data_IF_462112498693
#
_entry.id   IF_462112498693
#
_cell.length_a   1.000
_cell.length_b   1.000
_cell.length_c   1.000
_cell.angle_alpha   90.00
_cell.angle_beta   90.00
_cell.angle_gamma   90.00
#
_symmetry.space_group_name_H-M   'P 1'
#
loop_
_entity.id
_entity.type
_entity.pdbx_description
1 polymer ?
#
# COMPACT_ATOMS: atom_id res chain seq x y z
N UNK A 1 -8.85 -24.78 10.94
CA UNK A 1 -8.69 -23.37 10.26
C UNK A 1 -7.27 -23.24 9.49
N UNK A 2 -7.67 -23.62 8.44
CA UNK A 2 -6.27 -23.40 7.31
C UNK A 2 -5.65 -22.29 7.53
N UNK A 3 -4.55 -22.36 7.96
CA UNK A 3 -3.10 -20.84 7.92
C UNK A 3 -3.37 -20.43 6.40
N UNK A 4 -3.75 -19.01 6.36
CA UNK A 4 -3.14 -19.48 4.40
C UNK A 4 -1.60 -18.52 4.91
N UNK A 5 -0.63 -18.95 3.96
CA UNK A 5 0.47 -18.51 4.35
C UNK A 5 1.03 -18.08 2.61
N UNK A 6 1.60 -16.68 2.93
CA UNK A 6 2.31 -16.44 1.11
C UNK A 6 3.16 -17.55 1.10
N UNK A 7 3.07 -17.80 -0.45
CA UNK A 7 4.14 -18.21 -1.21
C UNK A 7 5.14 -17.72 -1.29
N UNK A 8 6.71 -18.00 -0.75
CA UNK A 8 7.67 -17.29 -0.68
C UNK A 8 8.56 -18.13 -1.18
N UNK A 9 9.23 -17.97 -2.25
CA UNK A 9 10.59 -19.00 -2.82
C UNK A 9 11.63 -17.54 -2.68
N UNK A 10 12.61 -18.31 -2.09
CA UNK A 10 13.60 -17.69 -1.49
C UNK A 10 15.04 -18.05 -2.18
N UNK A 11 15.85 -17.36 -3.08
CA UNK A 11 17.28 -17.56 -3.55
C UNK A 11 18.22 -16.99 -2.76
N UNK A 12 19.19 -17.99 -2.30
CA UNK A 12 20.50 -17.13 -1.72
C UNK A 12 21.24 -17.65 -2.64
N UNK A 13 21.86 -16.62 -2.90
CA UNK A 13 23.28 -15.91 -3.90
C UNK A 13 24.51 -15.84 -2.72
N UNK A 14 25.43 -16.55 -2.42
CA UNK A 14 26.35 -16.20 -1.59
C UNK A 14 27.58 -15.31 -1.92
N UNK A 15 28.14 -14.53 -1.98
CA UNK A 15 29.38 -14.04 -2.53
C UNK A 15 30.18 -13.40 -1.35
N UNK A 16 31.50 -14.28 -1.71
CA UNK A 16 32.69 -14.05 -0.56
C UNK A 16 33.29 -13.18 -0.11
N UNK A 17 34.08 -12.55 0.74
CA UNK A 17 34.83 -11.47 1.46
C UNK A 17 36.25 -11.54 0.75
N UNK A 18 36.67 -10.06 0.28
CA UNK A 18 37.68 -10.17 0.43
C UNK A 18 38.51 -8.76 1.73
N UNK A 19 39.02 -8.87 2.24
CA UNK A 19 39.79 -8.25 3.50
C UNK A 19 41.04 -7.16 2.95
N UNK A 20 41.08 -6.23 3.48
CA UNK A 20 42.55 -5.31 3.42
C UNK A 20 42.16 -4.24 3.06
N UNK A 21 41.51 -2.80 4.00
CA UNK A 21 42.95 -1.57 3.94
C UNK A 21 42.21 -0.71 4.86
N UNK A 22 43.29 -0.61 6.21
CA UNK A 22 43.22 0.36 7.36
C UNK A 22 43.40 1.73 6.79
N UNK A 23 42.32 2.61 6.93
CA UNK A 23 42.90 4.36 6.85
C UNK A 23 41.68 4.89 7.63
N UNK A 24 41.99 5.38 8.59
CA UNK A 24 41.84 6.63 9.58
C UNK A 24 40.37 7.29 9.76
N UNK A 25 40.24 7.40 10.87
CA UNK A 25 38.67 7.39 11.25
C UNK A 25 38.34 8.64 11.35
N UNK A 26 37.21 9.45 10.75
CA UNK A 26 36.47 10.51 11.16
C UNK A 26 35.01 9.44 11.71
N UNK A 27 35.33 10.29 12.76
CA UNK A 27 33.57 9.87 13.68
C UNK A 27 32.44 10.47 12.89
N UNK A 28 31.67 10.28 11.84
CA UNK A 28 30.34 10.54 11.52
C UNK A 28 29.86 9.22 12.07
N UNK A 29 28.79 9.29 13.20
CA UNK A 29 27.40 9.03 13.65
C UNK A 29 27.33 8.08 12.40
N UNK A 30 26.62 6.78 12.29
CA UNK A 30 26.21 5.71 11.71
C UNK A 30 25.13 6.32 10.50
N UNK A 31 24.73 7.24 9.62
CA UNK A 31 23.85 7.86 9.58
C UNK A 31 22.77 6.07 8.94
N UNK A 32 21.73 5.92 9.71
CA UNK A 32 21.02 4.52 9.76
C UNK A 32 20.70 4.58 7.92
N UNK A 33 20.61 3.12 7.56
CA UNK A 33 21.13 3.44 6.33
C UNK A 33 19.79 3.13 5.69
N UNK A 34 19.18 4.33 4.52
CA UNK A 34 17.99 4.39 4.48
C UNK A 34 17.37 3.22 3.70
N UNK A 35 17.30 2.21 3.95
CA UNK A 35 16.36 0.67 2.99
C UNK A 35 14.98 1.67 2.75
N UNK A 36 15.18 2.01 1.35
CA UNK A 36 14.33 2.31 0.30
C UNK A 36 12.88 2.69 0.92
N UNK A 37 11.89 4.03 -0.20
CA UNK A 37 10.25 4.09 0.62
C UNK A 37 9.96 2.47 0.47
N UNK A 38 8.66 2.65 1.45
CA UNK A 38 8.18 0.84 1.22
C UNK A 38 6.87 1.10 0.93
N UNK A 39 5.83 0.79 0.01
CA UNK A 39 4.53 0.53 -0.10
C UNK A 39 3.86 -0.57 -0.73
N UNK A 40 3.13 -1.37 0.74
CA UNK A 40 2.63 -2.60 -0.17
C UNK A 40 1.14 -2.29 0.05
N UNK A 41 0.77 -2.81 -1.19
CA UNK A 41 -0.74 -2.43 -1.99
C UNK A 41 -1.64 -4.02 -2.10
N UNK A 42 -2.93 -3.91 -1.95
CA UNK A 42 -4.02 -5.34 -2.45
C UNK A 42 -5.02 -4.84 -3.37
N UNK A 43 -5.26 -5.44 -4.06
CA UNK A 43 -6.52 -4.93 -4.58
C UNK A 43 -7.87 -4.91 -4.01
N UNK A 44 -7.78 -6.13 -3.06
CA UNK A 44 -9.00 -6.10 -1.75
C UNK A 44 -7.97 -7.10 -0.77
N UNK A 45 -8.81 -7.02 0.48
CA UNK A 45 -8.08 -8.03 1.21
C UNK A 45 -6.90 -7.93 2.08
N UNK A 46 -7.04 -6.60 3.31
CA UNK A 46 -5.30 -6.41 3.65
C UNK A 46 -5.90 -7.06 4.62
N UNK A 47 -5.29 -8.28 5.20
CA UNK A 47 -5.83 -9.08 6.40
C UNK A 47 -5.08 -9.95 7.16
N UNK A 48 -4.58 -10.71 7.92
CA UNK A 48 -3.68 -11.00 9.02
C UNK A 48 -2.03 -11.19 8.06
N UNK A 49 -2.29 -11.91 6.50
CA UNK A 49 -1.34 -12.31 6.24
C UNK A 49 -0.63 -11.15 5.41
N UNK A 50 -1.70 -10.13 4.77
CA UNK A 50 -0.97 -8.79 4.21
C UNK A 50 -0.11 -7.82 5.64
N UNK A 51 -0.87 -7.74 6.88
CA UNK A 51 0.11 -7.39 7.81
C UNK A 51 1.14 -7.98 8.63
N UNK A 52 1.04 -9.07 8.88
CA UNK A 52 2.34 -10.23 9.02
C UNK A 52 3.67 -9.24 7.68
N UNK A 53 3.16 -9.64 6.50
CA UNK A 53 4.29 -9.05 5.91
C UNK A 53 4.63 -7.61 5.83
N UNK A 54 3.35 -6.84 5.74
CA UNK A 54 4.06 -5.28 6.18
C UNK A 54 4.95 -4.72 7.54
N UNK A 55 4.54 -6.00 8.60
CA UNK A 55 5.61 -6.15 9.95
C UNK A 55 6.59 -6.31 9.56
N UNK A 56 7.27 -7.35 8.41
CA UNK A 56 8.42 -8.25 8.30
C UNK A 56 9.25 -6.97 7.55
N UNK A 57 8.21 -5.99 6.55
CA UNK A 57 8.99 -5.17 5.73
C UNK A 57 9.34 -4.07 6.97
N UNK A 58 9.30 -3.45 8.25
CA UNK A 58 9.26 -2.61 8.90
C UNK A 58 10.98 -3.09 9.64
N UNK A 59 11.34 -4.27 9.03
CA UNK A 59 12.51 -4.96 10.22
C UNK A 59 12.40 -5.31 11.27
N UNK A 60 11.57 -4.56 12.17
CA UNK A 60 11.37 -4.75 13.50
C UNK A 60 10.56 -5.59 14.37
N UNK A 61 10.99 -6.35 15.57
CA UNK A 61 10.52 -7.21 16.03
C UNK A 61 8.97 -6.87 16.16
N UNK A 62 8.86 -6.01 16.66
CA UNK A 62 7.10 -5.78 17.33
C UNK A 62 7.27 -3.90 16.71
N UNK A 63 6.80 -4.22 15.67
CA UNK A 63 6.28 -2.71 14.83
C UNK A 63 5.07 -2.40 15.34
N UNK A 64 5.41 -1.03 15.62
CA UNK A 64 4.39 0.24 15.61
C UNK A 64 3.07 -0.07 14.45
N UNK A 65 1.67 -0.38 14.10
CA UNK A 65 0.94 0.05 12.59
C UNK A 65 0.04 -0.08 13.29
N UNK A 66 -0.48 1.68 12.54
CA UNK A 66 -1.68 2.18 12.53
C UNK A 66 -2.32 2.05 11.35
N UNK A 67 -4.00 1.60 11.96
CA UNK A 67 -4.88 1.89 10.56
C UNK A 67 -5.60 3.12 10.80
N UNK A 68 -5.58 3.75 9.14
CA UNK A 68 -6.19 4.79 9.13
C UNK A 68 -7.66 4.80 8.31
N UNK A 69 -8.67 4.45 9.19
CA UNK A 69 -10.00 4.47 8.17
C UNK A 69 -10.90 5.48 7.68
N UNK A 70 -10.02 6.30 7.32
CA UNK A 70 -10.63 7.57 6.75
C UNK A 70 -11.79 7.38 5.36
N UNK A 71 -10.97 6.25 4.67
CA UNK A 71 -11.50 6.14 3.43
C UNK A 71 -13.07 4.92 3.48
N UNK A 72 -13.38 4.72 5.10
CA UNK A 72 -14.52 3.56 5.73
C UNK A 72 -15.56 5.08 6.64
N UNK A 73 -15.03 6.27 6.64
CA UNK A 73 -15.61 7.01 7.56
C UNK A 73 -15.50 6.31 9.02
N UNK A 74 -14.45 6.19 9.41
CA UNK A 74 -14.14 5.70 10.40
C UNK A 74 -15.09 4.66 11.03
N UNK A 75 -15.10 3.67 10.60
CA UNK A 75 -16.51 2.75 10.79
C UNK A 75 -15.74 1.86 11.50
N UNK A 76 -17.22 1.35 12.68
CA UNK A 76 -16.62 0.89 13.87
C UNK A 76 -16.61 -0.60 13.58
N UNK A 77 -16.90 -1.40 12.45
CA UNK A 77 -16.47 -2.57 12.51
C UNK A 77 -15.14 -2.88 11.50
N UNK A 78 -14.55 -1.61 10.76
CA UNK A 78 -13.61 -1.85 9.90
C UNK A 78 -12.32 -2.00 11.31
N UNK A 79 -13.00 -1.07 12.71
CA UNK A 79 -11.52 -1.13 13.30
C UNK A 79 -11.69 -1.99 14.12
N UNK A 80 -13.04 -2.87 14.58
CA UNK A 80 -12.74 -3.88 15.08
C UNK A 80 -12.02 -5.25 14.19
N UNK A 81 -11.97 -5.49 13.33
CA UNK A 81 -11.66 -6.13 11.87
C UNK A 81 -10.32 -5.80 12.01
N UNK A 82 -9.67 -4.78 12.23
CA UNK A 82 -8.18 -4.24 12.39
C UNK A 82 -7.48 -4.87 13.70
N UNK A 83 -8.34 -5.07 14.44
CA UNK A 83 -7.79 -5.64 16.14
C UNK A 83 -7.61 -7.40 16.06
N UNK A 84 -8.80 -7.43 15.40
CA UNK A 84 -8.59 -8.95 14.96
C UNK A 84 -8.09 -9.45 14.33
N UNK A 85 -7.82 -8.32 13.25
CA UNK A 85 -6.35 -9.47 12.25
C UNK A 85 -4.95 -9.12 12.87
N UNK A 86 -4.89 -8.34 13.51
CA UNK A 86 -3.90 -8.43 14.65
C UNK A 86 -3.52 -8.84 15.74
N UNK A 87 -4.53 -9.68 16.58
CA UNK A 87 -4.39 -10.47 17.58
C UNK A 87 -3.51 -11.77 17.62
N UNK A 88 -3.40 -12.04 16.26
CA UNK A 88 -2.21 -13.32 16.85
C UNK A 88 -0.85 -12.97 15.89
N UNK A 89 -0.74 -11.52 15.22
CA UNK A 89 0.62 -10.98 15.15
C UNK A 89 1.13 -10.34 16.10
N UNK A 90 2.58 -10.17 16.16
CA UNK A 90 3.67 -10.00 16.80
C UNK A 90 4.16 -8.41 16.54
N UNK A 91 2.80 -7.44 16.82
CA UNK A 91 2.83 -6.10 16.32
C UNK A 91 2.30 -5.39 17.81
N UNK A 92 2.05 -3.91 17.81
CA UNK A 92 1.18 -2.92 18.42
C UNK A 92 0.21 -2.36 17.86
N UNK A 93 -0.63 -2.78 17.83
CA UNK A 93 -1.72 -2.14 16.58
C UNK A 93 -2.52 -0.90 16.98
N UNK A 94 -2.01 0.24 16.42
CA UNK A 94 -2.68 1.21 16.37
C UNK A 94 -4.08 1.68 15.74
N UNK A 95 -5.26 3.05 15.71
CA UNK A 95 -6.18 3.38 14.90
C UNK A 95 -6.04 4.62 15.08
N UNK A 96 -5.79 5.87 13.97
CA UNK A 96 -6.20 7.10 14.10
C UNK A 96 -7.28 7.31 12.93
N UNK A 97 -8.49 7.82 13.85
CA UNK A 97 -9.36 8.07 13.76
C UNK A 97 -9.28 9.64 12.68
N UNK A 98 -10.07 10.07 11.89
CA UNK A 98 -10.70 11.26 11.24
C UNK A 98 -11.67 12.41 11.03
N UNK A 99 -13.09 11.11 12.10
CA UNK A 99 -14.15 11.91 11.78
C UNK A 99 -14.49 12.20 12.97
N UNK A 100 -13.77 11.94 14.19
CA UNK A 100 -13.97 12.53 15.89
C UNK A 100 -13.58 14.03 16.04
N UNK A 101 -14.27 14.33 16.79
CA UNK A 101 -13.77 15.42 17.55
C UNK A 101 -12.33 15.27 17.82
N UNK A 102 -11.70 15.75 16.72
CA UNK A 102 -10.11 16.38 17.14
C UNK A 102 -9.56 17.56 17.64
N UNK A 103 -10.61 18.34 18.66
CA UNK A 103 -10.31 19.43 19.93
C UNK A 103 -10.14 18.37 21.11
N UNK A 104 -10.41 17.47 21.32
CA UNK A 104 -10.44 16.28 22.16
C UNK A 104 -9.05 15.69 22.53
N UNK A 105 -8.65 15.67 20.83
CA UNK A 105 -7.31 14.37 20.39
C UNK A 105 -6.28 15.24 21.76
N UNK A 106 -5.80 14.61 22.42
CA UNK A 106 -4.37 14.66 23.30
C UNK A 106 -3.12 15.09 22.31
N UNK A 107 -3.14 14.56 20.88
CA UNK A 107 -1.70 14.08 19.76
C UNK A 107 -2.41 14.93 18.75
N UNK A 108 -1.42 15.40 17.84
CA UNK A 108 -1.91 15.66 16.62
C UNK A 108 -1.56 14.30 15.47
N UNK A 109 -2.23 15.03 14.39
CA UNK A 109 -1.98 13.57 13.10
C UNK A 109 -0.30 13.39 12.78
N UNK A 110 0.08 14.55 13.35
CA UNK A 110 1.50 14.42 12.97
C UNK A 110 2.38 13.63 13.77
N UNK A 111 1.52 13.70 15.40
CA UNK A 111 2.73 13.30 16.51
C UNK A 111 2.20 11.43 16.21
N UNK A 112 0.84 11.39 15.93
CA UNK A 112 0.99 10.11 16.32
C UNK A 112 1.32 9.17 14.62
N UNK A 113 1.26 9.68 13.23
CA UNK A 113 1.74 9.23 12.08
C UNK A 113 2.96 8.63 12.13
N UNK A 114 3.85 10.03 12.33
CA UNK A 114 5.11 9.68 12.54
C UNK A 114 5.70 9.17 13.01
N UNK A 115 4.79 9.00 14.30
CA UNK A 115 5.62 7.99 15.43
C UNK A 115 5.38 5.78 15.19
N UNK A 116 4.92 5.85 13.99
CA UNK A 116 4.82 4.59 13.51
C UNK A 116 5.70 3.76 12.60
N UNK A 117 5.58 2.59 12.67
CA UNK A 117 6.62 2.07 11.56
C UNK A 117 5.86 1.42 10.45
N UNK A 118 4.54 1.38 10.54
CA UNK A 118 3.70 1.04 9.46
C UNK A 118 2.30 1.90 9.37
N UNK A 119 1.74 2.18 7.94
CA UNK A 119 0.30 2.68 8.12
C UNK A 119 -0.39 2.21 7.47
N UNK A 120 -1.42 1.59 7.70
CA UNK A 120 -2.34 0.83 6.62
C UNK A 120 -3.79 1.58 6.62
N UNK A 121 -4.05 1.83 5.19
CA UNK A 121 -5.15 2.58 4.54
C UNK A 121 -6.47 1.90 4.59
N UNK A 122 -7.20 2.20 5.01
CA UNK A 122 -8.80 1.70 4.67
C UNK A 122 -9.18 1.10 3.46
N UNK A 123 -9.61 0.55 2.44
CA UNK A 123 -10.62 0.54 1.51
C UNK A 123 -11.65 1.42 1.94
N UNK A 124 -12.47 1.76 0.91
CA UNK A 124 -13.78 2.26 0.90
C UNK A 124 -13.81 3.64 -0.17
N UNK A 125 -14.55 4.96 0.22
CA UNK A 125 -14.35 6.12 -0.62
C UNK A 125 -13.32 6.64 -0.77
N UNK A 126 -12.16 6.88 -2.17
CA UNK A 126 -10.70 7.53 -2.39
C UNK A 126 -11.47 8.64 -2.73
N UNK A 127 -12.14 9.44 -3.07
CA UNK A 127 -12.99 10.69 -3.22
C UNK A 127 -12.78 11.54 -1.77
N UNK A 128 -13.77 10.68 -1.21
CA UNK A 128 -13.95 11.39 0.45
C UNK A 128 -12.61 11.43 1.31
N UNK A 129 -11.78 9.81 1.04
CA UNK A 129 -10.70 9.85 1.88
C UNK A 129 -9.27 11.27 1.55
N UNK A 130 -9.47 11.49 0.27
CA UNK A 130 -8.47 12.58 -0.42
C UNK A 130 -9.05 13.61 0.04
N UNK A 131 -9.95 14.05 0.11
CA UNK A 131 -10.89 15.62 0.37
C UNK A 131 -10.52 15.85 1.70
N UNK A 132 -10.60 14.73 2.85
CA UNK A 132 -10.65 15.26 4.04
C UNK A 132 -8.93 14.71 4.43
N UNK A 133 -8.14 13.93 3.73
CA UNK A 133 -6.38 14.47 3.93
C UNK A 133 -6.21 15.91 3.41
N UNK A 134 -6.33 16.13 2.43
CA UNK A 134 -5.78 17.47 1.70
C UNK A 134 -6.12 18.72 2.85
N UNK A 135 -7.48 18.64 3.51
CA UNK A 135 -8.05 19.78 4.40
C UNK A 135 -7.49 19.23 5.80
N UNK A 136 -7.12 18.49 6.30
CA UNK A 136 -6.50 18.16 6.96
C UNK A 136 -4.85 17.63 7.35
N UNK A 137 -3.94 18.02 5.79
CA UNK A 137 -2.79 18.31 5.81
C UNK A 137 -2.55 16.75 5.80
N UNK A 138 -2.83 15.81 5.97
CA UNK A 138 -3.05 14.08 6.59
C UNK A 138 -1.94 13.66 5.46
N UNK A 139 -2.28 14.06 4.18
CA UNK A 139 -1.66 13.61 2.66
C UNK A 139 0.74 13.87 3.11
N UNK A 140 0.22 14.88 3.40
CA UNK A 140 1.87 16.19 3.42
C UNK A 140 2.24 14.91 4.63
N UNK A 141 1.54 14.84 5.44
CA UNK A 141 1.87 13.76 6.44
C UNK A 141 2.79 12.31 6.72
N UNK A 142 1.42 12.25 5.49
CA UNK A 142 2.04 10.78 4.74
C UNK A 142 3.28 10.50 3.83
N UNK A 143 3.27 11.75 3.18
CA UNK A 143 3.97 11.82 2.39
C UNK A 143 5.53 12.08 2.88
N UNK A 144 5.63 12.89 3.87
CA UNK A 144 6.93 12.63 5.00
C UNK A 144 7.06 11.35 6.11
N UNK A 145 5.70 10.56 6.43
CA UNK A 145 6.25 9.30 6.88
C UNK A 145 7.09 8.23 5.70
N UNK A 146 6.50 8.46 4.48
CA UNK A 146 6.81 7.56 3.95
C UNK A 146 8.21 7.76 3.28
N UNK A 147 8.73 9.02 3.31
CA UNK A 147 10.30 9.61 3.10
C UNK A 147 11.30 9.05 4.30
N UNK A 148 10.44 9.41 5.61
CA UNK A 148 11.29 9.26 6.92
C UNK A 148 11.38 7.45 6.55
N UNK A 149 10.80 6.52 5.59
CA UNK A 149 10.74 4.97 5.61
C UNK A 149 10.00 4.44 6.43
N UNK A 150 9.04 4.72 6.96
CA UNK A 150 7.89 4.24 7.61
C UNK A 150 6.70 3.67 6.47
N UNK A 151 6.81 2.09 6.64
CA UNK A 151 5.90 1.69 5.51
C UNK A 151 4.21 1.74 5.36
N UNK A 152 3.90 2.11 4.73
CA UNK A 152 2.49 2.34 3.64
C UNK A 152 2.01 1.47 3.17
N UNK A 153 0.91 1.16 3.11
CA UNK A 153 -0.25 -0.21 1.93
C UNK A 153 -1.95 0.44 2.72
N UNK A 154 -1.91 -0.53 2.37
CA UNK A 154 -3.37 -0.91 2.16
C UNK A 154 -4.05 -1.67 0.59
N UNK A 155 -5.47 -1.42 1.35
CA UNK A 155 -6.26 -2.15 -0.25
C UNK A 155 -7.41 -1.99 -0.38
N UNK A 156 -7.82 -1.40 -1.67
CA UNK A 156 -9.04 -0.83 -2.49
C UNK A 156 -8.65 0.91 -2.62
N UNK A 157 -9.27 1.70 -1.87
CA UNK A 157 -9.41 3.00 -1.85
C UNK A 157 -7.63 3.01 -0.98
N UNK A 158 -6.97 2.01 -0.14
CA UNK A 158 -6.35 2.06 0.77
C UNK A 158 -4.93 1.69 -0.13
N UNK A 159 -5.06 1.17 -1.87
CA UNK A 159 -4.16 0.95 -2.50
C UNK A 159 -4.38 1.97 -3.77
N UNK A 160 -5.19 2.64 -3.80
CA UNK A 160 -5.48 2.91 -5.03
C UNK A 160 -4.81 4.54 -5.01
N UNK A 161 -4.96 5.18 -3.76
CA UNK A 161 -4.37 6.55 -2.93
C UNK A 161 -3.08 6.48 -3.40
N UNK A 162 -2.10 5.69 -3.68
CA UNK A 162 -0.89 5.77 -3.73
C UNK A 162 -0.48 5.99 -5.14
N UNK A 163 -0.98 5.91 -5.96
CA UNK A 163 -0.88 6.23 -7.42
C UNK A 163 -1.06 7.54 -8.12
N UNK A 164 -0.30 8.24 -9.31
CA UNK A 164 -0.53 9.29 -9.91
C UNK A 164 -2.53 9.25 -10.19
N UNK A 165 -2.97 8.39 -10.85
CA UNK A 165 -4.35 8.03 -10.68
C UNK A 165 -4.84 6.74 -10.84
N UNK A 166 -6.15 6.40 -11.71
CA UNK A 166 -6.72 4.93 -11.52
C UNK A 166 -8.18 4.92 -11.47
N UNK A 167 -8.89 3.72 -11.23
CA UNK A 167 -10.25 3.83 -11.13
C UNK A 167 -10.96 3.69 -10.35
N UNK A 168 -12.01 3.92 -10.07
CA UNK A 168 -12.34 4.36 -8.12
C UNK A 168 -14.11 4.13 -8.64
N UNK A 169 -15.03 3.43 -7.78
CA UNK A 169 -16.43 3.41 -7.63
C UNK A 169 -17.18 4.54 -6.59
N UNK A 170 -15.87 5.49 -5.82
CA UNK A 170 -16.48 6.62 -4.97
C UNK A 170 -17.43 7.46 -5.58
N UNK A 171 -18.04 7.55 -6.67
CA UNK A 171 -18.96 8.26 -7.30
C UNK A 171 -19.97 7.47 -7.45
N UNK A 172 -21.77 7.88 -7.38
CA UNK A 172 -22.66 7.36 -7.52
C UNK A 172 -22.99 6.45 -9.41
N UNK A 173 -23.16 4.90 -9.10
CA UNK A 173 -23.61 4.60 -10.38
C UNK A 173 -22.53 4.01 -11.19
N UNK A 174 -21.06 4.88 -10.97
CA UNK A 174 -20.40 4.20 -11.97
C UNK A 174 -18.83 4.14 -11.83
N UNK A 175 -18.11 3.09 -12.23
CA UNK A 175 -16.77 3.24 -12.31
C UNK A 175 -16.31 4.32 -13.36
N UNK A 176 -15.09 5.14 -11.89
CA UNK A 176 -14.35 6.76 -13.10
C UNK A 176 -13.68 6.36 -12.66
N UNK A 177 -12.85 7.52 -13.66
CA UNK A 177 -11.12 7.49 -13.76
C UNK A 177 -11.34 8.56 -12.07
N UNK A 178 -9.69 8.53 -11.79
CA UNK A 178 -9.88 9.34 -10.10
C UNK A 178 -8.00 9.63 -10.52
N UNK A 179 -7.53 10.93 -10.02
CA UNK A 179 -6.41 11.42 -9.95
C UNK A 179 -6.26 10.97 -8.00
N UNK A 180 -5.18 10.77 -8.08
CA UNK A 180 -4.58 10.33 -6.33
C UNK A 180 -3.12 11.25 -5.85
N UNK A 181 -2.47 10.63 -4.44
CA UNK A 181 -1.69 11.30 -3.68
C UNK A 181 -0.23 11.76 -5.48
N UNK A 182 -0.05 10.36 -6.09
CA UNK A 182 1.12 10.28 -7.09
C UNK A 182 2.32 9.90 -6.30
N UNK A 183 2.28 9.41 -5.44
CA UNK A 183 3.95 8.74 -4.56
C UNK A 183 4.40 6.91 -5.30
N UNK A 184 3.37 6.66 -5.87
CA UNK A 184 3.59 5.69 -6.69
C UNK A 184 3.37 6.23 -8.35
N UNK A 185 4.40 5.83 -9.29
CA UNK A 185 3.55 6.14 -10.73
C UNK A 185 2.99 5.71 -11.43
N UNK A 186 2.81 6.05 -12.40
CA UNK A 186 1.37 5.19 -13.24
C UNK A 186 -0.06 4.93 -12.59
N UNK A 187 -0.84 4.34 -12.96
CA UNK A 187 -1.91 3.91 -12.82
C UNK A 187 -2.25 2.64 -11.87
N UNK A 188 -3.82 2.77 -11.28
CA UNK A 188 -4.01 1.92 -10.29
C UNK A 188 -5.38 0.90 -10.40
N UNK A 189 -5.53 -0.17 -11.25
CA UNK A 189 -7.38 -0.45 -11.13
C UNK A 189 -6.85 -1.50 -9.78
N UNK A 190 -7.79 -1.48 -8.55
CA UNK A 190 -8.32 -2.75 -7.66
C UNK A 190 -9.26 -3.60 -8.06
N UNK A 191 -9.70 -4.43 -7.35
CA UNK A 191 -10.83 -5.53 -7.19
C UNK A 191 -10.80 -6.21 -8.55
N UNK A 192 -9.51 -6.15 -9.49
CA UNK A 192 -10.12 -6.34 -10.93
C UNK A 192 -10.32 -8.07 -11.25
N UNK A 193 -10.40 -8.52 -10.53
CA UNK A 193 -11.40 -9.86 -10.55
C UNK A 193 -12.98 -9.88 -10.20
N UNK A 194 -13.27 -8.80 -9.15
CA UNK A 194 -14.54 -9.13 -8.19
C UNK A 194 -15.47 -8.25 -8.81
N UNK A 195 -15.31 -6.83 -9.57
CA UNK A 195 -15.92 -5.72 -10.16
C UNK A 195 -15.73 -5.74 -11.68
N UNK A 196 -17.06 -6.25 -12.35
CA UNK A 196 -17.30 -6.76 -13.81
C UNK A 196 -16.88 -5.54 -14.27
N UNK A 197 -16.97 -4.01 -13.89
CA UNK A 197 -16.76 -2.80 -14.59
C UNK A 197 -14.64 -2.44 -14.19
N UNK A 198 -14.78 -2.78 -13.86
CA UNK A 198 -13.26 -2.22 -13.61
C UNK A 198 -12.00 -2.97 -14.94
N UNK A 199 -12.15 -4.30 -15.54
CA UNK A 199 -11.67 -4.36 -16.27
C UNK A 199 -11.75 -3.73 -17.88
N UNK A 200 -12.96 -4.05 -18.03
CA UNK A 200 -13.55 -2.95 -19.18
C UNK A 200 -12.79 -0.93 -19.71
N UNK A 201 -13.35 -0.66 -18.17
CA UNK A 201 -13.30 0.91 -18.39
C UNK A 201 -11.44 0.67 -17.69
N UNK A 202 -10.94 0.01 -17.58
CA UNK A 202 -9.28 0.28 -17.10
C UNK A 202 -8.80 0.65 -18.47
N UNK A 203 -8.94 -0.91 -19.13
CA UNK A 203 -8.79 -1.09 -20.58
C UNK A 203 -8.89 0.07 -21.64
N UNK A 204 -10.44 0.41 -21.56
CA UNK A 204 -10.94 1.47 -22.30
C UNK A 204 -10.26 3.37 -21.92
N UNK A 205 -9.75 3.10 -20.93
CA UNK A 205 -9.01 4.69 -20.36
C UNK A 205 -7.00 4.57 -20.78
N UNK A 206 -6.70 3.56 -20.63
CA UNK A 206 -5.34 2.70 -20.96
C UNK A 206 -5.53 3.18 -22.55
N UNK A 207 -6.55 2.95 -23.28
CA UNK A 207 -6.62 2.67 -24.76
C UNK A 207 -6.47 4.05 -25.54
N UNK A 208 -7.38 4.90 -24.75
CA UNK A 208 -7.86 6.34 -25.17
C UNK A 208 -6.59 7.28 -24.91
N UNK A 209 -5.85 6.91 -23.92
CA UNK A 209 -4.51 8.07 -23.13
C UNK A 209 -4.98 8.77 -22.22
N UNK A 210 -6.10 8.46 -21.24
CA UNK A 210 -6.82 8.96 -20.20
C UNK A 210 -6.31 8.50 -18.94
N UNK A 211 -5.71 7.33 -19.32
CA UNK A 211 -4.71 6.81 -18.01
C UNK A 211 -3.82 6.33 -19.01
N UNK A 212 -2.73 6.40 -17.77
CA UNK A 212 -1.14 6.19 -18.04
C UNK A 212 -1.13 4.55 -17.48
N UNK A 213 -0.52 3.54 -18.10
CA UNK A 213 -0.02 2.67 -18.05
C UNK A 213 -0.02 2.42 -16.56
N UNK A 214 0.26 0.74 -16.30
CA UNK A 214 0.03 0.54 -14.71
C UNK A 214 -0.25 -0.73 -14.16
N UNK A 215 -0.97 -1.12 -12.49
CA UNK A 215 -1.17 -1.89 -11.97
C UNK A 215 -2.54 -2.59 -12.17
N UNK A 216 -3.12 -3.38 -12.02
CA UNK A 216 -4.17 -4.01 -12.03
C UNK A 216 -4.30 -4.97 -10.76
N UNK A 217 -4.80 -5.15 -9.53
CA UNK A 217 -4.95 -6.26 -8.59
C UNK A 217 -5.86 -7.29 -8.32
N UNK A 218 -6.36 -8.18 -8.71
CA UNK A 218 -7.53 -8.85 -8.29
C UNK A 218 -7.08 -8.79 -6.46
N UNK A 219 -8.95 -9.52 -5.79
CA UNK A 219 -8.56 -9.74 -4.81
C UNK A 219 -7.96 -10.56 -4.31
N UNK A 220 -7.15 -10.02 -2.64
CA UNK A 220 -6.40 -11.13 -2.35
C UNK A 220 -4.53 -11.23 -2.99
N UNK A 221 -4.32 -10.16 -3.97
CA UNK A 221 -2.83 -10.31 -4.61
C UNK A 221 -2.57 -8.75 -4.37
N UNK A 222 -1.44 -8.68 -4.61
CA UNK A 222 -0.70 -7.14 -4.32
C UNK A 222 0.82 -7.19 -4.63
N UNK A 223 1.19 -6.15 -4.38
CA UNK A 223 2.84 -5.74 -5.06
C UNK A 223 3.30 -5.17 -3.91
N UNK A 224 4.61 -5.13 -3.35
CA UNK A 224 5.43 -4.33 -2.62
C UNK A 224 6.30 -3.42 -3.61
N UNK A 225 6.13 -2.38 -3.27
CA UNK A 225 7.05 -1.59 -4.20
C UNK A 225 8.55 -0.89 -3.29
N UNK A 226 9.58 -0.88 -3.44
CA UNK A 226 10.40 -0.01 -3.19
C UNK A 226 10.44 1.19 -3.46
N UNK A 227 11.06 2.38 -3.20
CA UNK A 227 10.81 3.72 -3.70
C UNK A 227 10.00 3.46 -5.42
N UNK A 228 10.14 3.39 -6.56
CA UNK A 228 8.84 3.11 -7.58
C UNK A 228 9.22 2.03 -8.48
N UNK A 229 9.80 0.89 -7.67
CA UNK A 229 10.19 -0.09 -8.32
C UNK A 229 9.45 -1.41 -7.88
N UNK A 230 8.76 -1.96 -8.57
CA UNK A 230 8.22 -3.56 -7.90
C UNK A 230 8.85 -4.20 -7.78
N UNK A 231 9.11 -5.07 -6.33
CA UNK A 231 10.21 -5.71 -5.68
C UNK A 231 9.27 -6.99 -5.43
N UNK A 232 8.27 -7.69 -5.26
CA UNK A 232 7.65 -8.49 -5.09
C UNK A 232 6.17 -8.29 -5.55
N UNK A 233 5.38 -9.34 -6.15
CA UNK A 233 3.99 -9.94 -5.97
C UNK A 233 3.58 -10.77 -5.07
N UNK A 234 2.84 -10.38 -4.89
CA UNK A 234 1.96 -11.38 -2.96
C UNK A 234 0.68 -11.46 -3.75
N UNK A 235 0.12 -13.11 -2.98
CA UNK A 235 -0.79 -13.64 -2.99
C UNK A 235 -1.65 -14.17 -1.41
N UNK A 236 -2.32 -14.09 -1.53
CA UNK A 236 -3.01 -15.18 -0.45
C UNK A 236 -4.01 -15.90 -0.79
N UNK A 237 -4.28 -16.38 -1.89
CA UNK A 237 -5.12 -17.23 -2.77
C UNK A 237 -4.55 -17.43 -4.20
N UNK A 238 -4.41 -18.85 -4.44
CA UNK A 238 -3.48 -18.97 -6.07
C UNK A 238 -3.69 -18.36 -7.07
N UNK A 239 -5.51 -18.28 -7.23
CA UNK A 239 -6.15 -17.68 -8.71
C UNK A 239 -5.47 -16.22 -8.93
N UNK A 240 -5.80 -15.84 -7.70
CA UNK A 240 -5.47 -14.06 -7.81
C UNK A 240 -3.86 -13.65 -8.20
N UNK A 241 -4.17 -12.40 -8.93
CA UNK A 241 -3.24 -12.12 -9.48
C UNK A 241 -2.84 -10.70 -9.95
N UNK A 242 -1.85 -10.39 -10.06
CA UNK A 242 -1.44 -8.82 -10.77
C UNK A 242 -0.90 -8.67 -11.88
N UNK A 243 -1.67 -7.93 -12.54
CA UNK A 243 -1.62 -7.63 -14.00
C UNK A 243 -1.12 -6.25 -14.09
N UNK A 244 -0.12 -6.18 -14.83
CA UNK A 244 0.91 -4.99 -15.51
C UNK A 244 -0.02 -4.20 -16.99
N UNK A 245 -0.89 -3.25 -17.40
CA UNK A 245 -1.57 -3.23 -17.99
C UNK A 245 -0.90 -1.94 -19.09
N UNK A 246 -0.34 -2.43 -20.32
CA UNK A 246 -0.24 -0.82 -21.09
C UNK A 246 -0.70 -0.87 -22.43
N UNK A 247 -0.80 0.03 -22.86
CA UNK A 247 -1.08 0.17 -24.39
C UNK A 247 0.20 -0.27 -25.55
N UNK A 248 0.16 -1.48 -26.26
CA UNK A 248 1.22 -1.59 -27.56
C UNK A 248 0.11 -1.37 -28.50
N UNK A 249 0.96 -0.45 -29.68
CA UNK A 249 0.66 0.40 -30.80
C UNK A 249 -1.20 0.98 -30.55
N UNK A 250 -1.91 0.35 -31.41
CA UNK A 250 -3.76 0.40 -30.94
C UNK A 250 -3.99 -0.56 -29.69
N UNK A 251 -3.69 -1.41 -29.31
CA UNK A 251 -4.51 -2.13 -28.45
C UNK A 251 -3.73 -2.11 -27.09
N UNK A 252 -4.71 -2.55 -25.98
CA UNK A 252 -4.29 -2.79 -24.79
C UNK A 252 -3.42 -4.41 -24.60
N UNK A 253 -2.82 -4.61 -23.60
CA UNK A 253 -2.13 -5.27 -23.24
C UNK A 253 -2.17 -6.08 -21.79
N UNK A 254 -2.37 -7.06 -21.43
CA UNK A 254 -2.40 -7.38 -19.71
C UNK A 254 -1.34 -8.48 -19.86
N UNK A 255 -0.17 -8.31 -18.70
CA UNK A 255 1.21 -9.01 -18.74
C UNK A 255 1.14 -9.30 -17.35
N UNK A 256 0.63 -10.56 -17.31
CA UNK A 256 0.55 -11.34 -15.71
C UNK A 256 1.92 -11.35 -15.15
N UNK A 257 1.74 -10.75 -13.60
CA UNK A 257 2.82 -10.49 -13.10
C UNK A 257 3.40 -11.83 -12.17
N UNK A 258 3.98 -12.35 -11.90
CA UNK A 258 4.69 -13.64 -11.73
C UNK A 258 4.47 -13.46 -9.97
N UNK A 259 3.79 -13.68 -9.26
CA UNK A 259 4.72 -14.01 -7.48
C UNK A 259 6.18 -14.50 -7.61
N UNK A 260 7.08 -13.54 -7.07
CA UNK A 260 8.52 -14.11 -6.77
C UNK A 260 8.44 -14.96 -5.61
#
# INVERSE_FOLDING_TARGET
VKRRKFIVSSALGSMALNSDDLGSADTESPKAGFDGRKILIAGGGFREAFIRYMADLTGKDRPRICYLPTASADRPSGIISWFQNCANLNVVPFVQESFISSYRMDQSFEDVLLSMDGIVVSGGNTLNQQAIWKVQGIDLILKEAWDRGIVLGGASAGSLCWFEEGTTDSRPKEVTKIECLGFLKGSHSPHYDAEAARRPLYHKLIKSGELMPGYACDNDAGIYFEDNEVKRVVSTREEAKVYYVSKVGNDVVEKVMEPE
#
